data_IF_651407101220
#
_entry.id   IF_651407101220
#
_cell.length_a   1.000
_cell.length_b   1.000
_cell.length_c   1.000
_cell.angle_alpha   90.00
_cell.angle_beta   90.00
_cell.angle_gamma   90.00
#
_symmetry.space_group_name_H-M   'P 1'
#
loop_
_entity.id
_entity.type
_entity.pdbx_description
1 polymer ?
#
# COMPACT_ATOMS: atom_id res chain seq x y z
N UNK A 1 39.26 6.24 5.15
CA UNK A 1 38.31 5.71 4.27
C UNK A 1 37.22 6.45 5.35
N UNK A 2 36.45 7.53 4.83
CA UNK A 2 35.31 8.10 5.37
C UNK A 2 33.90 7.51 4.89
N UNK A 3 32.99 6.69 5.20
CA UNK A 3 32.22 6.23 4.84
C UNK A 3 31.11 7.86 4.40
N UNK A 4 30.96 7.76 3.08
CA UNK A 4 30.30 9.28 2.65
C UNK A 4 28.95 8.74 1.81
N UNK A 5 28.16 9.57 1.32
CA UNK A 5 27.34 9.23 0.60
C UNK A 5 26.64 10.49 0.25
N UNK A 6 25.80 10.72 -0.99
CA UNK A 6 25.11 11.96 -1.03
C UNK A 6 23.82 12.06 -0.69
N UNK A 7 23.49 13.13 -0.40
CA UNK A 7 22.15 13.24 0.28
C UNK A 7 20.95 13.25 -0.94
N UNK A 8 20.39 12.58 -1.25
CA UNK A 8 18.80 12.93 -2.68
C UNK A 8 17.62 12.76 -2.05
N UNK A 9 16.69 13.54 -3.22
CA UNK A 9 15.59 13.86 -2.90
C UNK A 9 15.11 12.65 -2.97
N UNK A 10 13.58 12.78 -2.47
CA UNK A 10 12.41 11.29 -2.94
C UNK A 10 12.53 11.65 -4.79
N UNK A 11 12.26 12.30 -5.45
CA UNK A 11 12.26 12.57 -6.74
C UNK A 11 13.63 11.80 -7.41
N UNK A 12 14.90 12.14 -6.91
CA UNK A 12 15.92 12.02 -7.35
C UNK A 12 16.10 10.06 -7.30
N UNK A 13 15.55 10.06 -6.35
CA UNK A 13 15.93 8.20 -5.96
C UNK A 13 14.72 7.24 -6.77
N UNK A 14 13.87 7.82 -6.96
CA UNK A 14 12.36 7.21 -7.51
C UNK A 14 12.57 7.14 -8.71
N UNK A 15 13.78 8.14 -9.60
CA UNK A 15 14.35 7.93 -11.11
C UNK A 15 15.68 7.38 -11.51
N UNK A 16 16.02 6.85 -10.21
CA UNK A 16 17.43 6.41 -9.83
C UNK A 16 17.65 4.98 -10.88
N UNK A 17 18.46 4.95 -11.86
CA UNK A 17 18.41 3.94 -12.97
C UNK A 17 18.69 2.68 -12.16
N UNK A 18 19.19 2.79 -11.04
CA UNK A 18 20.56 1.59 -10.08
C UNK A 18 19.13 1.23 -9.72
N UNK A 19 18.38 1.62 -8.58
CA UNK A 19 17.08 0.93 -8.08
C UNK A 19 16.54 0.32 -8.75
N UNK A 20 16.17 0.73 -9.96
CA UNK A 20 15.21 0.31 -11.35
C UNK A 20 15.54 -0.65 -11.42
N UNK A 21 16.74 -1.25 -12.25
CA UNK A 21 17.61 -2.50 -12.65
C UNK A 21 17.57 -3.44 -10.95
N UNK A 22 17.67 -2.88 -10.08
CA UNK A 22 17.58 -3.52 -8.93
C UNK A 22 15.95 -4.05 -8.82
N UNK A 23 15.10 -3.82 -9.17
CA UNK A 23 13.48 -3.93 -9.32
C UNK A 23 13.41 -3.45 -7.73
N UNK A 24 13.69 -2.26 -7.36
CA UNK A 24 13.26 -1.73 -6.00
C UNK A 24 12.04 -0.92 -6.09
N UNK A 25 11.19 -0.70 -6.87
CA UNK A 25 9.88 0.04 -7.47
C UNK A 25 8.84 -1.32 -8.01
N UNK A 26 7.81 -0.60 -7.90
CA UNK A 26 6.53 -1.54 -8.54
C UNK A 26 5.43 -0.53 -9.38
N UNK A 27 5.20 -0.60 -10.19
CA UNK A 27 3.97 0.58 -10.53
C UNK A 27 2.51 -0.12 -10.08
N UNK A 28 2.04 0.43 -9.67
CA UNK A 28 0.45 -0.39 -9.08
C UNK A 28 -0.22 0.91 -8.88
N UNK A 29 -1.47 0.41 -8.65
CA UNK A 29 -2.77 1.10 -9.20
C UNK A 29 -2.74 3.06 -8.06
N UNK A 30 -2.53 3.68 -8.24
CA UNK A 30 -2.77 5.07 -7.49
C UNK A 30 -4.19 5.06 -6.12
N UNK A 31 -4.10 5.70 -5.58
CA UNK A 31 -4.24 5.41 -4.75
C UNK A 31 -6.22 6.27 -5.07
N UNK A 32 -7.08 5.16 -4.44
CA UNK A 32 -8.43 5.37 -5.14
C UNK A 32 -8.65 5.66 -6.55
N UNK A 33 -7.74 4.01 -6.61
CA UNK A 33 -8.06 3.80 -8.14
C UNK A 33 -7.52 5.18 -9.59
N UNK A 34 -7.14 5.78 -8.62
CA UNK A 34 -6.61 7.21 -9.68
C UNK A 34 -4.97 7.18 -10.25
N UNK A 35 -4.76 6.83 -11.32
CA UNK A 35 -3.61 7.32 -11.90
C UNK A 35 -2.91 5.44 -11.64
N UNK A 36 -1.40 5.78 -11.53
CA UNK A 36 -0.43 5.13 -11.25
C UNK A 36 0.37 5.58 -10.07
N UNK A 37 0.90 4.72 -8.86
CA UNK A 37 1.86 4.57 -8.34
C UNK A 37 2.84 3.73 -8.38
N UNK A 38 4.09 4.49 -8.25
CA UNK A 38 5.29 3.96 -7.93
C UNK A 38 5.62 3.80 -6.75
N UNK A 39 5.52 2.43 -6.36
CA UNK A 39 5.43 2.13 -4.99
C UNK A 39 7.04 1.29 -4.56
N UNK A 40 7.73 1.64 -3.62
CA UNK A 40 8.83 0.52 -3.05
C UNK A 40 8.28 -0.67 -2.56
N UNK A 41 9.22 -1.37 -3.10
CA UNK A 41 9.48 -2.88 -2.58
C UNK A 41 9.52 -3.33 -1.18
N UNK A 42 9.54 -3.90 -0.60
CA UNK A 42 10.65 -4.22 0.47
C UNK A 42 11.87 -4.73 0.02
N UNK A 43 12.92 -4.47 0.70
CA UNK A 43 14.16 -4.80 0.64
C UNK A 43 14.69 -6.18 0.66
N UNK A 44 13.46 -6.75 1.42
CA UNK A 44 13.78 -8.40 1.80
C UNK A 44 13.67 -9.51 0.55
N UNK A 45 14.68 -10.15 0.15
CA UNK A 45 14.77 -10.87 -1.13
C UNK A 45 14.66 -12.53 -0.76
N UNK A 46 13.60 -13.36 -1.20
CA UNK A 46 13.62 -14.60 -0.75
C UNK A 46 14.18 -15.60 -1.89
N UNK A 47 14.76 -16.10 -1.98
CA UNK A 47 15.08 -16.71 -3.26
C UNK A 47 13.88 -18.04 -3.29
N UNK A 48 13.20 -18.24 -4.27
CA UNK A 48 12.18 -19.13 -4.74
C UNK A 48 10.48 -18.19 -4.41
N UNK A 49 10.77 -16.95 -3.72
CA UNK A 49 9.70 -16.16 -3.27
C UNK A 49 9.33 -15.35 -3.92
N UNK A 50 8.09 -14.98 -4.97
CA UNK A 50 7.74 -13.62 -5.42
C UNK A 50 7.36 -12.91 -4.81
N UNK A 51 7.41 -11.95 -4.24
CA UNK A 51 7.01 -10.83 -3.34
C UNK A 51 6.35 -9.56 -4.20
N UNK A 52 4.79 -9.67 -5.20
CA UNK A 52 5.02 -8.27 -5.71
C UNK A 52 3.79 -7.73 -5.00
N UNK A 53 3.95 -6.44 -5.19
CA UNK A 53 2.81 -5.46 -4.59
C UNK A 53 1.25 -5.94 -4.76
N UNK A 54 0.49 -6.63 -4.10
CA UNK A 54 -0.40 -7.00 -3.80
C UNK A 54 -1.57 -6.43 -3.27
N UNK A 55 -1.28 -5.05 -2.70
CA UNK A 55 -2.65 -3.95 -2.87
C UNK A 55 -2.49 -2.27 -2.81
N UNK A 56 -2.80 -1.87 -3.18
CA UNK A 56 -2.05 -0.26 -3.16
C UNK A 56 -2.68 0.39 -1.02
N UNK A 57 -1.82 1.67 -1.49
CA UNK A 57 -2.05 1.89 -0.14
C UNK A 57 -3.97 2.43 0.04
N UNK A 58 -4.54 1.93 0.84
CA UNK A 58 -6.14 2.02 1.13
C UNK A 58 -6.43 3.66 1.73
N UNK A 59 -7.45 3.86 1.01
CA UNK A 59 -8.54 4.80 1.45
C UNK A 59 -8.76 4.61 2.90
N UNK A 60 -9.31 5.65 3.34
CA UNK A 60 -9.45 5.79 4.57
C UNK A 60 -11.27 4.85 4.64
N UNK A 61 -10.99 3.86 5.40
CA UNK A 61 -11.83 2.88 5.83
C UNK A 61 -12.38 1.87 5.15
N UNK A 62 -11.47 2.11 3.94
CA UNK A 62 -11.63 0.77 2.95
C UNK A 62 -11.44 -0.93 3.36
N UNK A 63 -10.89 -1.22 4.12
CA UNK A 63 -11.17 -2.35 4.42
C UNK A 63 -11.70 -2.51 5.48
N UNK A 64 -12.48 -1.55 6.48
CA UNK A 64 -13.34 -1.58 7.84
C UNK A 64 -14.59 -3.30 7.68
N UNK A 65 -14.97 -3.05 6.61
CA UNK A 65 -16.09 -3.74 6.15
C UNK A 65 -15.51 -5.56 6.09
N UNK A 66 -14.73 -5.39 5.54
CA UNK A 66 -14.13 -6.64 5.27
C UNK A 66 -13.04 -7.16 6.36
N UNK A 67 -12.38 -6.29 7.40
CA UNK A 67 -11.59 -6.66 8.60
C UNK A 67 -12.89 -7.05 9.54
N UNK A 68 -13.93 -6.25 9.55
CA UNK A 68 -14.84 -6.22 10.45
C UNK A 68 -15.62 -7.95 9.99
N UNK A 69 -15.83 -8.65 8.95
CA UNK A 69 -16.79 -9.63 8.25
C UNK A 69 -15.34 -10.90 8.85
N UNK A 70 -14.37 -10.83 9.04
CA UNK A 70 -13.09 -11.87 8.96
C UNK A 70 -13.36 -11.44 10.82
N UNK A 71 -13.97 -11.05 11.62
CA UNK A 71 -14.04 -11.12 12.69
C UNK A 71 -15.05 -11.70 13.49
N UNK A 72 -16.01 -11.99 12.32
CA UNK A 72 -17.66 -12.50 12.72
C UNK A 72 -18.70 -11.46 12.49
N UNK A 73 -18.33 -10.57 12.51
CA UNK A 73 -19.60 -9.55 12.61
C UNK A 73 -20.05 -9.65 11.16
N UNK A 74 -21.51 -9.95 11.66
CA UNK A 74 -22.83 -9.98 10.51
C UNK A 74 -22.75 -8.89 10.06
N UNK A 75 -23.40 -8.59 8.63
CA UNK A 75 -23.27 -7.68 7.66
C UNK A 75 -24.55 -6.27 8.37
N UNK A 76 -25.35 -6.57 9.23
CA UNK A 76 -26.34 -6.03 9.67
C UNK A 76 -25.74 -4.89 10.88
N UNK A 77 -25.01 -5.70 11.59
CA UNK A 77 -23.98 -5.18 12.69
C UNK A 77 -23.17 -3.98 11.96
N UNK A 78 -22.36 -4.50 10.64
CA UNK A 78 -21.88 -3.56 10.23
C UNK A 78 -22.03 -2.41 10.05
N UNK A 79 -23.40 -2.42 9.24
CA UNK A 79 -23.86 -1.60 8.70
C UNK A 79 -24.99 -0.41 10.11
N UNK A 80 -24.90 -1.66 10.90
CA UNK A 80 -25.44 -0.63 11.97
C UNK A 80 -24.39 0.62 12.47
N UNK A 81 -22.84 0.01 12.80
CA UNK A 81 -21.61 0.49 13.21
C UNK A 81 -21.50 2.33 11.89
N UNK A 82 -21.94 1.75 10.97
CA UNK A 82 -21.78 2.91 10.17
C UNK A 82 -22.51 3.97 10.15
N UNK A 83 -24.01 3.67 10.05
CA UNK A 83 -24.92 4.33 10.78
C UNK A 83 -25.00 5.13 11.84
N UNK A 84 -24.51 4.55 12.93
CA UNK A 84 -24.12 5.32 14.11
C UNK A 84 -22.76 6.11 14.00
N UNK A 85 -22.14 6.05 12.57
CA UNK A 85 -21.00 6.52 12.91
C UNK A 85 -19.59 6.22 13.45
N UNK A 86 -19.70 5.07 14.06
CA UNK A 86 -18.63 4.38 14.73
C UNK A 86 -17.70 4.06 13.59
N UNK A 87 -17.68 3.58 12.35
CA UNK A 87 -16.83 3.29 11.45
C UNK A 87 -17.22 4.28 10.45
N UNK A 88 -16.15 4.22 9.66
CA UNK A 88 -16.17 4.72 8.25
C UNK A 88 -16.83 3.67 7.55
N UNK A 89 -17.92 4.14 6.85
CA UNK A 89 -18.35 2.74 5.96
C UNK A 89 -17.59 3.13 4.37
N UNK A 90 -16.76 2.41 4.07
CA UNK A 90 -15.99 2.19 2.22
C UNK A 90 -16.81 1.78 1.43
N UNK A 91 -17.64 3.25 1.31
CA UNK A 91 -18.21 3.17 0.01
C UNK A 91 -17.92 4.39 -0.29
N UNK A 92 -16.77 4.36 -1.82
CA UNK A 92 -16.38 5.47 -2.37
C UNK A 92 -17.31 4.82 -3.52
#
# INVERSE_FOLDING_TARGET
GIPCGRVRTVAEVSEDPYLDARGMFEVAEGWNKKGELKAMKTPVRLSGVSSPLRRSAPGLGEHTAEILAELGYQAADIESLAQKKVILGGKQ
#
